data_IF_926689749293
#
_entry.id   IF_926689749293
#
_cell.length_a   1.000
_cell.length_b   1.000
_cell.length_c   1.000
_cell.angle_alpha   90.00
_cell.angle_beta   90.00
_cell.angle_gamma   90.00
#
_symmetry.space_group_name_H-M   'P 1'
#
loop_
_entity.id
_entity.type
_entity.pdbx_description
1 polymer ?
#
# COMPACT_ATOMS: atom_id res chain seq x y z
N UNK A 1 2.53 15.90 12.20
CA UNK A 1 3.66 16.27 13.21
C UNK A 1 4.71 17.30 12.89
N UNK A 2 4.35 18.31 13.14
CA UNK A 2 5.25 19.79 13.49
C UNK A 2 6.63 19.48 12.85
N UNK A 3 6.61 19.88 11.58
CA UNK A 3 7.72 20.36 10.83
C UNK A 3 8.13 22.32 11.86
N UNK A 4 7.19 22.37 12.13
CA UNK A 4 7.19 23.81 13.66
C UNK A 4 8.63 23.99 14.23
N UNK A 5 8.14 22.43 14.85
CA UNK A 5 9.17 22.22 16.10
C UNK A 5 10.34 22.29 15.87
N UNK A 6 10.89 22.02 15.21
CA UNK A 6 12.47 22.14 14.29
C UNK A 6 12.89 23.34 14.04
N UNK A 7 11.60 23.74 13.27
CA UNK A 7 12.04 25.32 12.79
C UNK A 7 12.10 26.52 14.07
N UNK A 8 11.08 26.13 15.13
CA UNK A 8 11.47 26.65 16.35
C UNK A 8 12.56 26.34 17.25
N UNK A 9 13.12 24.95 16.83
CA UNK A 9 14.42 24.86 17.45
C UNK A 9 15.31 25.59 17.12
N UNK A 10 15.69 25.36 16.32
CA UNK A 10 16.55 25.92 14.61
C UNK A 10 16.38 27.37 15.15
N UNK A 11 15.72 28.44 15.22
CA UNK A 11 15.28 29.39 15.24
C UNK A 11 15.64 30.15 16.56
N UNK A 12 15.54 29.34 18.09
CA UNK A 12 16.11 29.38 19.16
C UNK A 12 17.50 29.24 19.31
N UNK A 13 17.98 27.96 18.85
CA UNK A 13 19.63 28.04 18.83
C UNK A 13 20.27 29.31 17.89
N UNK A 14 19.78 29.34 16.72
CA UNK A 14 20.30 30.50 16.10
C UNK A 14 20.21 32.00 17.23
N UNK A 15 19.23 31.85 18.07
CA UNK A 15 19.05 33.47 18.80
C UNK A 15 20.18 33.05 19.70
N UNK A 16 20.53 32.17 20.23
CA UNK A 16 21.01 31.65 21.24
C UNK A 16 22.64 31.60 20.61
N UNK A 17 23.09 32.10 19.75
CA UNK A 17 24.65 32.24 19.13
C UNK A 17 25.14 31.00 18.26
N UNK A 18 24.24 29.90 18.20
CA UNK A 18 25.16 28.98 17.36
C UNK A 18 24.72 29.27 15.95
N UNK A 19 25.68 28.88 15.16
CA UNK A 19 25.62 29.32 13.51
C UNK A 19 24.33 27.88 13.06
N UNK A 20 24.14 28.49 11.89
CA UNK A 20 23.04 28.06 11.40
C UNK A 20 23.48 26.94 10.67
N UNK A 21 24.67 26.87 9.96
CA UNK A 21 25.00 25.57 9.36
C UNK A 21 25.26 24.58 10.16
N UNK A 22 25.87 24.92 11.45
CA UNK A 22 25.81 23.53 12.28
C UNK A 22 24.48 23.23 13.06
N UNK A 23 23.55 23.81 13.60
CA UNK A 23 22.19 23.29 13.38
C UNK A 23 21.48 22.50 12.21
N UNK A 24 21.91 23.33 11.13
CA UNK A 24 21.06 21.93 9.92
C UNK A 24 22.01 20.85 9.73
N UNK A 25 23.37 20.58 9.74
CA UNK A 25 24.27 19.57 10.03
C UNK A 25 23.64 18.63 11.18
N UNK A 26 23.79 19.39 12.47
CA UNK A 26 22.98 18.38 13.25
C UNK A 26 21.77 17.72 13.07
N UNK A 27 20.23 18.28 12.38
CA UNK A 27 19.22 18.05 12.31
C UNK A 27 19.55 16.92 10.62
N UNK A 28 20.26 17.19 10.14
CA UNK A 28 20.18 16.51 8.51
C UNK A 28 20.80 14.82 9.47
N UNK A 29 22.00 14.83 10.24
CA UNK A 29 22.48 13.65 10.70
C UNK A 29 21.77 12.96 11.91
N UNK A 30 20.59 14.06 12.56
CA UNK A 30 19.63 13.37 13.23
C UNK A 30 18.87 12.39 12.82
N UNK A 31 18.52 13.54 11.58
CA UNK A 31 17.17 12.63 10.24
C UNK A 31 17.93 11.35 9.66
N UNK A 32 18.87 11.33 9.41
CA UNK A 32 19.64 10.17 9.02
C UNK A 32 19.58 9.13 9.49
N UNK A 33 19.77 9.35 10.99
CA UNK A 33 20.22 8.19 12.09
C UNK A 33 18.62 7.87 12.60
N UNK A 34 17.85 8.84 12.45
CA UNK A 34 16.24 8.10 12.82
C UNK A 34 15.35 7.39 11.70
N UNK A 35 15.98 7.74 10.72
CA UNK A 35 15.70 6.95 9.27
C UNK A 35 16.04 5.70 9.03
N UNK A 36 17.40 5.91 9.21
CA UNK A 36 18.16 4.10 9.48
C UNK A 36 17.92 3.26 10.60
N UNK A 37 17.77 4.04 11.74
CA UNK A 37 17.59 2.88 12.71
C UNK A 37 15.69 2.77 12.72
N UNK A 38 14.75 3.60 11.82
CA UNK A 38 13.44 3.08 11.42
C UNK A 38 13.26 1.71 10.58
N UNK A 39 14.34 2.24 9.48
CA UNK A 39 14.49 1.03 8.64
C UNK A 39 15.46 -0.59 9.09
N UNK A 40 15.67 -0.48 9.73
CA UNK A 40 16.55 -1.26 10.79
C UNK A 40 15.45 -2.42 11.65
N UNK A 41 14.89 -1.57 12.21
CA UNK A 41 13.56 -2.15 12.67
C UNK A 41 12.26 -2.23 12.41
N UNK A 42 12.21 -2.03 11.49
CA UNK A 42 11.38 -2.60 10.17
C UNK A 42 11.73 -3.62 9.17
N UNK A 43 13.30 -4.31 9.46
CA UNK A 43 14.21 -5.14 8.89
C UNK A 43 14.32 -4.63 7.31
N UNK A 44 14.06 -3.42 6.76
CA UNK A 44 13.98 -2.76 5.41
C UNK A 44 15.27 -1.91 5.39
N UNK A 45 16.50 -2.44 6.23
CA UNK A 45 17.94 -1.85 6.00
C UNK A 45 19.00 -2.28 5.24
N UNK A 46 18.25 -3.85 4.15
CA UNK A 46 19.24 -4.26 3.41
C UNK A 46 18.87 -4.01 1.76
N UNK A 47 19.48 -3.80 1.15
CA UNK A 47 19.76 -3.82 -0.05
C UNK A 47 18.59 -4.17 -1.13
N UNK A 48 18.42 -5.41 -0.06
CA UNK A 48 17.00 -6.59 -1.02
C UNK A 48 15.89 -6.03 -0.73
N UNK A 49 15.25 -5.42 0.76
CA UNK A 49 14.59 -5.10 1.15
C UNK A 49 13.22 -4.17 -0.01
N UNK A 50 13.90 -3.28 -0.78
CA UNK A 50 13.29 -2.24 -1.66
C UNK A 50 12.78 -3.76 -2.63
N UNK A 51 13.66 -4.76 -2.89
CA UNK A 51 13.04 -5.88 -4.77
C UNK A 51 12.16 -6.46 -3.43
N UNK A 52 12.37 -7.01 -2.17
CA UNK A 52 11.52 -7.76 -1.39
C UNK A 52 9.93 -7.16 -1.29
N UNK A 53 9.60 -5.61 -0.98
CA UNK A 53 8.28 -4.75 -0.99
C UNK A 53 8.02 -5.09 -2.35
N UNK A 54 8.63 -4.80 -2.98
CA UNK A 54 8.18 -4.86 -5.12
C UNK A 54 7.25 -6.28 -5.22
N UNK A 55 8.08 -7.11 -4.57
CA UNK A 55 7.54 -8.78 -4.98
C UNK A 55 6.12 -8.73 -4.01
N UNK A 56 6.53 -8.63 -3.34
CA UNK A 56 5.12 -8.47 -2.42
C UNK A 56 3.71 -7.94 -2.66
N UNK A 57 4.08 -7.00 -3.01
CA UNK A 57 3.01 -5.64 -3.59
C UNK A 57 2.54 -6.48 -5.45
N UNK A 58 3.43 -7.22 -5.85
CA UNK A 58 3.00 -7.66 -7.29
C UNK A 58 2.46 -8.96 -7.13
N UNK A 59 2.42 -9.56 -6.08
CA UNK A 59 1.53 -10.69 -5.25
C UNK A 59 0.14 -10.44 -5.30
N UNK A 60 0.68 -9.63 -4.31
CA UNK A 60 -0.95 -8.84 -3.67
C UNK A 60 -1.94 -8.30 -4.94
N UNK A 61 -1.42 -7.81 -5.74
CA UNK A 61 -1.50 -7.01 -7.06
C UNK A 61 -2.63 -8.44 -7.40
N UNK A 62 -1.56 -9.46 -8.19
CA UNK A 62 -1.92 -10.48 -8.76
C UNK A 62 -3.16 -11.54 -8.28
N UNK A 63 -3.12 -11.35 -7.09
CA UNK A 63 -3.90 -12.37 -5.77
C UNK A 63 -5.16 -11.43 -5.91
N UNK A 64 -5.70 -9.83 -5.76
CA UNK A 64 -6.80 -8.94 -6.06
C UNK A 64 -7.05 -9.44 -7.11
N UNK A 65 -6.82 -9.29 -8.26
CA UNK A 65 -6.70 -9.82 -9.93
C UNK A 65 -7.63 -11.10 -9.84
N UNK A 66 -6.90 -12.08 -9.24
CA UNK A 66 -7.64 -13.53 -9.22
C UNK A 66 -8.76 -13.23 -8.50
N UNK A 67 -8.70 -12.82 -7.23
CA UNK A 67 -9.99 -12.61 -6.47
C UNK A 67 -11.34 -12.07 -7.15
N UNK A 68 -10.95 -10.71 -8.04
CA UNK A 68 -11.69 -10.47 -9.08
C UNK A 68 -12.30 -10.72 -10.19
N UNK A 69 -11.43 -11.91 -10.93
CA UNK A 69 -12.11 -12.35 -11.53
C UNK A 69 -12.60 -13.92 -11.40
N UNK A 70 -12.39 -14.31 -10.19
CA UNK A 70 -13.17 -15.28 -9.78
C UNK A 70 -14.37 -14.68 -9.10
N UNK A 71 -14.89 -13.73 -8.42
CA UNK A 71 -15.61 -13.08 -8.33
C UNK A 71 -17.00 -12.86 -9.96
N UNK A 72 -16.41 -12.46 -10.15
CA UNK A 72 -16.75 -12.25 -11.91
C UNK A 72 -17.53 -13.83 -12.27
N UNK A 73 -16.70 -14.27 -12.30
CA UNK A 73 -17.32 -15.56 -13.13
C UNK A 73 -18.32 -16.44 -12.20
N UNK A 74 -18.09 -16.00 -10.44
CA UNK A 74 -19.58 -16.70 -9.58
C UNK A 74 -20.33 -15.51 -9.96
N UNK A 75 -20.55 -14.56 -10.28
CA UNK A 75 -21.87 -13.78 -10.93
C UNK A 75 -22.44 -14.17 -11.95
N UNK A 76 -21.38 -14.96 -13.29
CA UNK A 76 -21.74 -15.03 -14.49
C UNK A 76 -22.68 -16.43 -13.94
N UNK A 77 -21.76 -17.58 -13.48
CA UNK A 77 -22.30 -18.61 -13.43
C UNK A 77 -23.99 -18.64 -12.70
N UNK A 78 -23.67 -18.03 -11.94
CA UNK A 78 -25.22 -17.53 -11.09
C UNK A 78 -26.35 -16.93 -11.63
N UNK A 79 -25.98 -16.32 -12.57
CA UNK A 79 -26.38 -15.76 -13.68
C UNK A 79 -27.62 -16.77 -14.40
N UNK A 80 -26.63 -17.72 -15.04
CA UNK A 80 -26.89 -18.31 -16.12
C UNK A 80 -27.73 -19.95 -15.54
N UNK A 81 -27.56 -20.22 -14.19
CA UNK A 81 -28.35 -21.17 -13.51
C UNK A 81 -29.42 -20.29 -13.25
N UNK A 82 -29.92 -19.19 -13.04
CA UNK A 82 -31.23 -18.42 -13.04
C UNK A 82 -31.63 -18.48 -13.98
N UNK A 83 -31.17 -18.02 -15.37
CA UNK A 83 -31.92 -17.98 -16.82
C UNK A 83 -32.21 -19.28 -16.76
N UNK A 84 -31.64 -20.36 -16.69
CA UNK A 84 -31.89 -22.00 -16.79
C UNK A 84 -33.18 -22.39 -15.92
N UNK A 85 -33.09 -21.90 -14.71
CA UNK A 85 -34.04 -22.32 -13.52
C UNK A 85 -35.01 -21.90 -14.22
N UNK A 86 -35.35 -20.25 -14.63
CA UNK A 86 -36.46 -19.51 -15.15
C UNK A 86 -37.00 -20.47 -16.77
N UNK A 87 -36.18 -20.69 -17.75
CA UNK A 87 -36.64 -21.26 -19.08
C UNK A 87 -36.99 -22.55 -18.64
N UNK A 88 -36.67 -23.27 -17.58
CA UNK A 88 -37.08 -24.50 -17.28
C UNK A 88 -38.57 -24.69 -16.77
N UNK A 89 -38.74 -23.43 -15.80
CA UNK A 89 -40.11 -23.21 -14.65
C UNK A 89 -40.98 -22.44 -15.67
N UNK A 90 -40.74 -21.89 -17.04
CA UNK A 90 -41.63 -21.52 -17.98
C UNK A 90 -41.80 -22.38 -19.23
N UNK A 91 -41.67 -23.64 -19.09
CA UNK A 91 -42.03 -24.64 -19.61
C UNK A 91 -40.85 -24.81 -21.41
N UNK A 92 -40.03 -23.64 -21.28
CA UNK A 92 -39.03 -23.61 -23.00
C UNK A 92 -38.86 -24.92 -23.62
N UNK A 93 -38.32 -25.90 -22.85
CA UNK A 93 -38.67 -26.83 -23.29
C UNK A 93 -39.37 -27.79 -24.25
N UNK A 94 -40.21 -27.54 -23.73
CA UNK A 94 -41.44 -27.95 -24.98
C UNK A 94 -41.13 -26.97 -26.39
N UNK A 95 -40.73 -26.17 -26.73
CA UNK A 95 -40.59 -25.48 -27.87
C UNK A 95 -39.82 -25.87 -28.44
N UNK A 96 -38.36 -26.46 -28.32
CA UNK A 96 -36.99 -26.63 -28.65
C UNK A 96 -37.06 -28.72 -28.92
N UNK A 97 -38.69 -28.75 -29.50
CA UNK A 97 -38.50 -30.05 -30.31
C UNK A 97 -39.10 -29.95 -31.74
#
# INVERSE_FOLDING_TARGET
MTAGILAQLIAQGSAGGTDLATLRAIAEEAGELAATRALTRLGLADEEAVRDVAELRALLAAWRDAKRSAWKAAAGWLAALLLTAIAVKFGFGQWVK
#
